data_IF_177767290064
#
_entry.id   IF_177767290064
#
_cell.length_a   1.000
_cell.length_b   1.000
_cell.length_c   1.000
_cell.angle_alpha   90.00
_cell.angle_beta   90.00
_cell.angle_gamma   90.00
#
_symmetry.space_group_name_H-M   'P 1'
#
loop_
_entity.id
_entity.type
_entity.pdbx_description
1 polymer ?
#
# COMPACT_ATOMS: atom_id res chain seq x y z
N UNK A 1 30.19 -37.62 5.70
CA UNK A 1 29.49 -36.82 4.97
C UNK A 1 28.32 -35.89 5.91
N UNK A 2 27.94 -36.36 7.03
CA UNK A 2 27.09 -35.53 7.98
C UNK A 2 27.62 -34.78 9.07
N UNK A 3 28.95 -34.06 8.61
CA UNK A 3 29.42 -32.95 9.43
C UNK A 3 29.43 -31.52 8.44
N UNK A 4 29.41 -32.05 6.81
CA UNK A 4 28.99 -30.64 5.97
C UNK A 4 27.76 -30.59 5.93
N UNK A 5 26.56 -31.71 5.90
CA UNK A 5 25.19 -31.00 5.85
C UNK A 5 24.67 -30.27 7.25
N UNK A 6 25.53 -30.33 8.33
CA UNK A 6 25.30 -29.69 9.39
C UNK A 6 25.65 -27.80 9.23
N UNK A 7 26.88 -27.77 8.63
CA UNK A 7 27.49 -26.50 8.41
C UNK A 7 26.79 -26.05 7.52
N UNK A 8 25.92 -26.53 6.18
CA UNK A 8 25.28 -25.80 5.46
C UNK A 8 24.29 -25.59 6.18
N UNK A 9 23.75 -26.79 6.93
CA UNK A 9 21.66 -25.89 7.80
C UNK A 9 22.14 -24.45 8.37
N UNK A 10 23.11 -24.91 8.97
CA UNK A 10 23.42 -23.86 9.45
C UNK A 10 23.84 -22.22 9.20
N UNK A 11 24.36 -21.93 8.23
CA UNK A 11 24.86 -21.73 7.21
C UNK A 11 23.60 -21.15 6.37
N UNK A 12 22.54 -21.99 5.93
CA UNK A 12 21.58 -21.61 5.47
C UNK A 12 20.62 -20.74 6.36
N UNK A 13 20.64 -21.12 7.47
CA UNK A 13 19.51 -20.73 8.72
C UNK A 13 20.31 -19.36 9.02
N UNK A 14 21.45 -19.05 9.22
CA UNK A 14 22.00 -17.69 9.73
C UNK A 14 21.80 -16.64 8.09
N UNK A 15 21.77 -17.10 6.93
CA UNK A 15 21.46 -16.46 5.85
C UNK A 15 19.97 -15.76 6.34
N UNK A 16 19.37 -16.72 6.44
CA UNK A 16 18.04 -17.00 5.97
C UNK A 16 17.70 -16.28 7.26
N UNK A 17 18.03 -16.31 8.43
CA UNK A 17 17.37 -15.16 9.76
C UNK A 17 17.84 -13.57 9.16
N UNK A 18 18.88 -13.49 8.81
CA UNK A 18 19.76 -11.78 8.08
C UNK A 18 18.89 -11.71 7.55
N UNK A 19 18.53 -12.12 6.18
CA UNK A 19 17.52 -11.61 5.17
C UNK A 19 16.47 -11.21 5.94
N UNK A 20 15.93 -12.05 6.73
CA UNK A 20 14.21 -12.06 6.71
C UNK A 20 14.43 -10.83 7.88
N UNK A 21 15.53 -10.49 8.66
CA UNK A 21 15.60 -9.45 9.85
C UNK A 21 15.93 -8.11 9.17
N UNK A 22 16.63 -8.11 7.94
CA UNK A 22 16.73 -6.91 7.24
C UNK A 22 15.34 -6.31 6.52
N UNK A 23 14.73 -7.42 6.25
CA UNK A 23 13.40 -6.72 4.94
C UNK A 23 12.43 -6.60 6.67
N UNK A 24 12.13 -6.78 7.53
CA UNK A 24 11.57 -6.66 8.93
C UNK A 24 11.97 -4.82 8.95
N UNK A 25 13.44 -4.55 9.09
CA UNK A 25 13.95 -3.29 9.40
C UNK A 25 13.22 -2.91 8.16
N UNK A 26 13.76 -2.75 7.09
CA UNK A 26 13.05 -1.72 5.43
C UNK A 26 11.87 -1.58 6.30
N UNK A 27 10.85 -2.41 6.21
CA UNK A 27 9.63 -2.23 6.51
C UNK A 27 8.89 -1.34 7.47
N UNK A 28 9.73 -1.51 8.67
CA UNK A 28 9.53 -0.79 9.89
C UNK A 28 10.15 0.72 9.62
N UNK A 29 11.20 0.56 8.72
CA UNK A 29 11.72 1.82 8.21
C UNK A 29 10.66 2.90 7.23
N UNK A 30 9.94 2.30 6.39
CA UNK A 30 9.07 2.74 5.73
C UNK A 30 8.22 3.17 6.49
N UNK A 31 7.67 2.16 7.66
CA UNK A 31 6.48 2.41 8.94
C UNK A 31 6.75 3.92 9.42
N UNK A 32 7.64 4.45 9.83
CA UNK A 32 8.29 5.22 10.62
C UNK A 32 8.83 6.82 9.77
N UNK A 33 9.06 6.37 8.51
CA UNK A 33 9.84 7.60 7.82
C UNK A 33 8.99 7.99 6.66
N UNK A 34 8.12 7.12 6.21
CA UNK A 34 7.24 6.91 5.12
C UNK A 34 6.09 8.58 5.51
N UNK A 35 5.77 9.18 4.35
CA UNK A 35 4.76 10.26 4.68
C UNK A 35 3.69 9.58 4.25
N UNK A 36 2.31 10.10 4.97
CA UNK A 36 1.23 9.31 5.32
C UNK A 36 0.76 10.83 3.98
N UNK A 37 -0.12 9.25 2.79
CA UNK A 37 -0.85 9.68 1.72
C UNK A 37 -1.95 9.27 1.97
N UNK A 38 -3.20 9.89 2.40
CA UNK A 38 -4.46 9.33 1.64
C UNK A 38 -4.97 9.42 0.06
N UNK A 39 -5.11 8.10 -0.29
CA UNK A 39 -5.85 7.90 -1.84
C UNK A 39 -7.27 7.59 -1.56
N UNK A 40 -8.25 8.47 -1.99
CA UNK A 40 -9.57 8.33 -2.59
C UNK A 40 -9.98 7.23 -2.85
N UNK A 41 -10.71 6.68 -2.28
CA UNK A 41 -11.12 4.83 -2.73
C UNK A 41 -13.09 5.51 -3.36
N UNK A 42 -13.05 4.72 -4.37
CA UNK A 42 -14.23 4.26 -5.21
C UNK A 42 -14.86 3.50 -4.26
N UNK A 43 -16.17 3.89 -4.52
CA UNK A 43 -17.06 3.05 -4.17
C UNK A 43 -16.95 1.43 -4.23
N UNK A 44 -16.71 0.60 -3.50
CA UNK A 44 -16.62 -0.63 -3.75
C UNK A 44 -17.22 -1.34 -2.97
N UNK A 45 -18.27 -2.90 -3.18
CA UNK A 45 -19.15 -3.52 -2.73
C UNK A 45 -18.18 -4.47 -1.67
N UNK A 46 -18.02 -4.24 -0.32
CA UNK A 46 -17.40 -5.06 0.23
C UNK A 46 -17.31 -6.53 0.53
N UNK A 47 -18.21 -7.37 -0.69
CA UNK A 47 -18.20 -8.73 -0.40
C UNK A 47 -17.39 -9.70 -1.16
N UNK A 48 -16.49 -10.03 0.06
CA UNK A 48 -15.87 -11.64 -0.06
C UNK A 48 -16.66 -12.59 1.43
N UNK A 49 -17.28 -13.05 0.90
CA UNK A 49 -17.96 -14.21 2.18
C UNK A 49 -17.66 -15.38 2.95
N UNK A 50 -16.72 -15.44 1.94
CA UNK A 50 -15.69 -17.01 2.24
C UNK A 50 -14.25 -17.23 2.67
N UNK A 51 -13.31 -16.29 3.18
CA UNK A 51 -12.52 -16.46 3.78
C UNK A 51 -12.00 -15.49 4.97
N UNK A 52 -12.97 -14.72 5.57
CA UNK A 52 -13.13 -13.59 6.10
C UNK A 52 -13.27 -12.50 6.06
N UNK A 53 -13.75 -11.41 6.17
CA UNK A 53 -14.06 -10.12 6.15
C UNK A 53 -12.70 -8.54 5.54
N UNK A 54 -13.19 -8.71 4.84
CA UNK A 54 -11.74 -7.87 3.87
C UNK A 54 -12.52 -6.72 2.50
N UNK A 55 -12.03 -5.96 2.81
CA UNK A 55 -12.67 -5.01 2.02
C UNK A 55 -11.25 -4.36 0.58
N UNK A 56 -11.95 -4.53 -0.51
CA UNK A 56 -10.92 -4.54 -1.78
C UNK A 56 -11.61 -3.05 -1.96
N UNK A 57 -10.05 -2.30 -1.94
CA UNK A 57 -9.56 -0.88 -1.88
C UNK A 57 -9.48 -0.86 -3.85
N UNK A 58 -10.48 -0.01 -4.18
CA UNK A 58 -9.78 0.99 -5.36
C UNK A 58 -10.08 1.87 -5.42
N UNK A 59 -8.69 2.88 -5.87
CA UNK A 59 -9.09 4.60 -5.73
C UNK A 59 -9.10 5.04 -6.90
N UNK A 60 -10.24 5.96 -6.61
CA UNK A 60 -10.72 6.72 -7.98
C UNK A 60 -9.32 6.92 -9.09
N UNK A 61 -8.39 7.23 -8.48
CA UNK A 61 -6.79 7.72 -8.98
C UNK A 61 -6.66 6.59 -9.87
N UNK A 62 -6.82 5.22 -10.12
CA UNK A 62 -6.52 4.40 -10.49
C UNK A 62 -7.08 4.21 -11.83
N UNK A 63 -8.48 4.67 -11.92
CA UNK A 63 -9.23 4.89 -13.13
C UNK A 63 -9.31 5.49 -14.10
N UNK A 64 -7.97 6.66 -13.72
CA UNK A 64 -8.33 8.25 -14.69
C UNK A 64 -7.80 7.72 -15.87
N UNK A 65 -8.06 8.29 -17.20
CA UNK A 65 -7.93 8.15 -18.55
C UNK A 65 -6.44 8.06 -18.39
N UNK A 66 -5.53 8.81 -17.70
CA UNK A 66 -4.23 8.89 -17.52
C UNK A 66 -3.14 7.50 -18.01
N UNK A 67 -3.97 6.45 -17.35
CA UNK A 67 -3.73 5.30 -17.58
C UNK A 67 -3.84 4.56 -18.42
N UNK A 68 -4.97 4.55 -19.07
CA UNK A 68 -5.33 3.88 -20.61
C UNK A 68 -4.10 4.27 -21.42
N UNK A 69 -3.61 5.37 -21.45
CA UNK A 69 -2.06 5.67 -22.28
C UNK A 69 -1.16 4.63 -21.65
N UNK A 70 -0.58 4.49 -20.94
CA UNK A 70 0.46 4.00 -20.05
C UNK A 70 0.52 2.44 -20.79
N UNK A 71 1.57 2.01 -21.21
CA UNK A 71 1.70 0.64 -21.38
C UNK A 71 2.50 0.02 -20.48
N UNK A 72 3.37 0.61 -19.94
CA UNK A 72 4.15 0.01 -19.03
C UNK A 72 3.59 -0.59 -17.75
N UNK A 73 4.24 -2.00 -17.86
CA UNK A 73 3.35 -2.64 -16.58
C UNK A 73 3.62 -2.51 -15.35
N UNK A 74 4.93 -1.59 -15.31
CA UNK A 74 5.61 -1.49 -13.90
C UNK A 74 6.10 0.52 -14.08
N UNK A 75 5.88 0.59 -12.93
CA UNK A 75 6.41 2.38 -13.28
C UNK A 75 6.51 2.99 -11.74
N UNK A 76 6.28 4.23 -11.31
CA UNK A 76 6.10 5.28 -10.73
C UNK A 76 4.93 6.39 -10.92
N UNK A 77 4.25 6.28 -9.99
CA UNK A 77 2.72 7.04 -9.89
C UNK A 77 3.60 8.42 -9.28
N UNK A 78 3.34 9.82 -9.65
CA UNK A 78 3.41 10.90 -9.08
C UNK A 78 2.16 11.38 -8.56
N UNK A 79 2.47 11.87 -7.06
CA UNK A 79 1.00 12.11 -6.56
C UNK A 79 1.77 13.60 -6.23
N UNK A 80 0.44 14.47 -6.05
CA UNK A 80 0.31 16.04 -5.36
C UNK A 80 -0.33 15.97 -4.19
N UNK A 81 0.29 16.16 -3.08
CA UNK A 81 -0.33 16.59 -1.87
C UNK A 81 -1.25 17.65 -1.44
N UNK A 82 -2.36 17.59 -1.35
CA UNK A 82 -2.85 18.70 -0.96
C UNK A 82 -2.80 18.94 0.82
N UNK A 83 -3.35 19.94 1.33
CA UNK A 83 -3.21 20.58 2.73
C UNK A 83 -3.61 19.29 3.87
N UNK A 84 -4.60 18.45 3.30
CA UNK A 84 -5.10 17.19 4.33
C UNK A 84 -4.55 15.65 4.17
N UNK A 85 -3.08 16.10 3.32
CA UNK A 85 -2.23 14.53 2.72
C UNK A 85 -3.21 13.93 1.53
N UNK A 86 -3.92 14.65 1.19
CA UNK A 86 -4.33 13.39 -0.35
C UNK A 86 -4.38 13.33 -1.01
N UNK A 87 -3.77 12.79 -2.02
CA UNK A 87 -2.83 12.29 -3.18
C UNK A 87 -3.42 12.41 -4.72
N UNK A 88 -3.33 13.30 -5.52
CA UNK A 88 -3.94 12.42 -6.66
C UNK A 88 -2.95 12.71 -7.64
N UNK A 89 -3.26 11.67 -8.26
CA UNK A 89 -2.11 11.57 -9.69
C UNK A 89 -2.22 12.15 -10.64
N UNK A 90 -0.92 12.92 -10.65
CA UNK A 90 -1.03 13.92 -11.62
C UNK A 90 0.02 13.19 -13.11
N UNK A 91 0.84 12.60 -12.74
CA UNK A 91 1.37 11.76 -13.87
C UNK A 91 1.90 10.45 -13.67
N UNK A 92 2.41 9.54 -14.38
CA UNK A 92 3.18 8.28 -14.51
C UNK A 92 4.24 8.45 -15.40
N UNK A 93 5.38 7.79 -14.38
CA UNK A 93 7.13 8.27 -14.99
C UNK A 93 7.35 6.36 -14.73
N UNK A 94 8.59 6.29 -15.61
CA UNK A 94 9.56 4.84 -15.66
C UNK A 94 10.44 5.14 -14.64
N UNK A 95 10.81 5.92 -14.26
CA UNK A 95 12.26 6.66 -13.31
C UNK A 95 11.59 7.04 -12.22
N UNK A 96 12.39 7.20 -10.68
CA UNK A 96 11.95 7.48 -9.81
C UNK A 96 12.34 9.42 -9.30
N UNK A 97 12.66 9.38 -10.20
CA UNK A 97 13.16 11.26 -10.94
C UNK A 97 13.00 11.51 -12.20
N UNK A 98 12.08 12.83 -12.14
CA UNK A 98 12.07 13.62 -11.31
C UNK A 98 11.18 14.03 -10.61
N UNK A 99 11.01 14.69 -9.51
CA UNK A 99 10.28 14.74 -8.35
C UNK A 99 10.39 16.45 -8.04
N UNK A 100 9.30 16.81 -7.91
CA UNK A 100 9.23 18.64 -7.79
C UNK A 100 9.30 18.87 -6.11
N UNK A 101 8.89 19.81 -5.70
CA UNK A 101 9.35 20.04 -4.29
C UNK A 101 7.09 19.90 -3.77
N UNK A 102 6.71 18.89 -3.08
CA UNK A 102 5.40 19.08 -2.77
C UNK A 102 5.15 17.45 -3.62
N UNK A 103 6.02 17.03 -4.36
CA UNK A 103 5.55 15.85 -4.78
C UNK A 103 6.00 14.54 -4.19
N UNK A 104 5.33 13.25 -4.19
CA UNK A 104 5.65 11.73 -3.57
C UNK A 104 5.22 11.13 -4.71
N UNK A 105 6.05 10.26 -4.82
CA UNK A 105 6.49 9.57 -5.82
C UNK A 105 5.97 7.70 -5.32
N UNK A 106 4.97 7.51 -5.95
CA UNK A 106 4.04 5.77 -5.55
C UNK A 106 4.61 4.65 -6.82
N UNK A 107 5.05 3.58 -6.57
CA UNK A 107 5.32 2.74 -7.20
C UNK A 107 4.27 1.94 -7.98
N UNK A 108 3.79 1.92 -8.65
CA UNK A 108 2.63 1.39 -9.29
C UNK A 108 3.15 0.05 -9.95
N UNK A 109 2.24 -0.71 -10.41
CA UNK A 109 2.15 -2.27 -10.88
C UNK A 109 0.87 -2.60 -11.96
N UNK A 110 0.69 -2.58 -13.16
CA UNK A 110 -0.33 -2.60 -14.26
C UNK A 110 -0.62 -4.06 -14.12
N UNK A 111 -1.95 -4.88 -13.68
CA UNK A 111 -2.27 -6.24 -14.11
C UNK A 111 -3.30 -5.72 -15.06
N UNK A 112 -3.76 -6.68 -15.88
CA UNK A 112 -4.70 -6.66 -16.66
C UNK A 112 -5.57 -5.21 -17.03
N UNK A 113 -4.60 -4.50 -17.57
CA UNK A 113 -5.23 -3.60 -17.57
C UNK A 113 -5.51 -2.18 -16.26
N UNK A 114 -5.80 -3.18 -15.22
CA UNK A 114 -5.74 -2.22 -13.71
C UNK A 114 -4.90 -1.73 -13.07
N UNK A 115 -4.34 -0.30 -12.42
CA UNK A 115 -3.01 -0.03 -11.69
C UNK A 115 -3.37 -0.46 -10.13
N UNK A 116 -2.15 -0.82 -9.44
CA UNK A 116 -1.90 -1.43 -8.61
C UNK A 116 -1.39 -0.30 -7.44
N UNK A 117 -1.49 0.19 -6.94
CA UNK A 117 -0.56 1.27 -5.99
C UNK A 117 0.07 0.36 -4.73
N UNK A 118 -0.36 -0.97 -4.49
CA UNK A 118 0.49 -1.64 -3.12
C UNK A 118 -0.31 -1.66 -2.25
N UNK A 119 -1.93 -1.31 -2.34
CA UNK A 119 -2.60 -1.39 -1.17
C UNK A 119 -3.84 -1.90 -1.77
N UNK A 120 -4.37 -3.13 -2.04
CA UNK A 120 -5.95 -3.31 -2.85
C UNK A 120 -6.73 -4.05 -1.38
N UNK A 121 -6.49 -4.68 -0.60
CA UNK A 121 -7.19 -5.09 0.24
C UNK A 121 -6.91 -4.53 1.78
N UNK A 122 -7.59 -4.49 2.56
CA UNK A 122 -7.55 -4.42 3.84
C UNK A 122 -8.30 -5.18 4.81
N UNK A 123 -7.87 -6.56 5.26
CA UNK A 123 -8.37 -7.13 6.16
C UNK A 123 -8.77 -6.55 7.68
N UNK A 124 -10.05 -7.38 7.97
CA UNK A 124 -10.44 -6.90 9.33
C UNK A 124 -11.25 -8.08 10.21
N UNK A 125 -11.69 -8.11 11.78
CA UNK A 125 -12.69 -8.83 12.24
C UNK A 125 -13.55 -8.82 11.88
N UNK A 126 -14.39 -9.80 11.94
CA UNK A 126 -15.94 -10.52 11.46
C UNK A 126 -16.66 -9.44 12.16
N UNK A 127 -17.84 -8.92 11.65
CA UNK A 127 -18.93 -8.42 11.85
C UNK A 127 -18.40 -6.57 11.99
N UNK A 128 -17.17 -6.59 11.47
CA UNK A 128 -16.71 -4.71 11.43
C UNK A 128 -16.99 -3.74 10.05
N UNK A 129 -17.80 -5.23 9.25
CA UNK A 129 -17.94 -4.29 8.18
C UNK A 129 -18.72 -2.59 7.66
N UNK A 130 -19.99 -3.13 9.12
CA UNK A 130 -20.90 -1.71 9.38
C UNK A 130 -19.48 -0.39 9.52
N UNK A 131 -18.07 -0.75 10.33
CA UNK A 131 -17.14 0.32 10.62
C UNK A 131 -16.70 0.58 9.39
N UNK A 132 -16.23 -0.10 8.77
CA UNK A 132 -15.40 -0.17 7.83
C UNK A 132 -16.15 0.41 6.33
N UNK A 133 -17.31 0.28 6.81
CA UNK A 133 -17.90 0.70 5.00
C UNK A 133 -18.11 2.21 4.98
N UNK A 134 -17.43 2.77 5.96
CA UNK A 134 -17.58 4.68 5.99
C UNK A 134 -16.26 4.97 5.41
N UNK A 135 -15.53 4.36 5.13
CA UNK A 135 -14.26 4.51 4.42
C UNK A 135 -14.11 5.17 3.23
N UNK A 136 -13.59 6.24 2.90
CA UNK A 136 -13.44 7.71 2.24
C UNK A 136 -12.14 7.40 1.72
N UNK A 137 -11.16 7.34 2.48
CA UNK A 137 -9.73 6.93 1.84
C UNK A 137 -8.75 5.74 2.53
N UNK A 138 -8.07 5.25 1.74
CA UNK A 138 -6.81 3.98 2.19
C UNK A 138 -6.02 5.36 2.30
N UNK A 139 -5.24 4.74 4.17
CA UNK A 139 -3.87 5.91 4.34
C UNK A 139 -2.85 4.65 3.94
N UNK A 140 -2.25 5.32 3.38
CA UNK A 140 -0.44 4.92 2.75
C UNK A 140 0.73 5.43 3.70
N UNK A 141 1.74 4.92 3.70
CA UNK A 141 2.54 5.60 4.37
C UNK A 141 3.51 5.40 3.24
N UNK A 142 4.38 6.26 2.62
CA UNK A 142 5.49 5.96 1.25
C UNK A 142 6.28 6.24 1.57
N UNK A 143 7.50 5.57 1.30
CA UNK A 143 8.69 5.86 1.60
C UNK A 143 9.40 6.99 0.29
N UNK A 144 10.55 7.51 0.65
CA UNK A 144 11.26 8.06 -0.32
C UNK A 144 11.54 7.01 -1.64
N UNK A 145 11.62 5.84 -1.64
CA UNK A 145 11.60 4.89 -3.04
C UNK A 145 10.47 4.68 -3.13
N UNK A 146 9.43 5.17 -3.18
CA UNK A 146 7.61 4.64 -3.44
C UNK A 146 7.47 3.71 -3.34
N UNK A 147 7.98 2.67 -2.23
CA UNK A 147 7.44 1.41 -1.45
C UNK A 147 6.19 2.46 -1.02
N UNK A 148 5.07 1.99 -0.90
CA UNK A 148 3.79 1.64 0.21
C UNK A 148 3.39 0.76 0.90
N UNK A 149 3.05 1.30 2.06
CA UNK A 149 2.32 0.32 3.14
C UNK A 149 1.29 0.85 4.01
N UNK A 150 -0.02 0.25 3.62
CA UNK A 150 -1.90 0.45 3.80
C UNK A 150 -1.40 0.86 5.59
N UNK A 151 -1.54 1.78 6.10
CA UNK A 151 -1.50 1.59 7.82
C UNK A 151 -2.87 1.93 8.21
N UNK A 152 -4.06 1.95 7.38
CA UNK A 152 -5.14 2.00 7.47
C UNK A 152 -6.29 2.78 7.13
N UNK A 153 -7.47 3.11 6.96
CA UNK A 153 -9.06 3.42 6.87
C UNK A 153 -8.99 4.50 7.33
N UNK A 154 -9.77 5.83 6.19
CA UNK A 154 -10.11 7.08 6.78
C UNK A 154 -11.18 7.19 6.37
N UNK A 155 -12.12 8.34 7.42
CA UNK A 155 -13.86 8.53 6.86
C UNK A 155 -13.13 9.95 6.18
N UNK A 156 -14.55 10.09 5.89
CA UNK A 156 -15.25 11.20 5.35
C UNK A 156 -14.09 12.93 5.61
N UNK A 157 -13.72 12.96 6.72
CA UNK A 157 -13.40 13.99 7.62
C UNK A 157 -12.31 13.54 8.06
N UNK A 158 -11.04 13.16 7.09
CA UNK A 158 -10.02 12.31 7.41
C UNK A 158 -9.34 11.78 8.62
N UNK A 159 -10.40 10.96 9.31
CA UNK A 159 -9.80 10.38 10.61
C UNK A 159 -9.66 9.05 10.57
N UNK A 160 -8.91 8.63 11.13
CA UNK A 160 -8.55 7.05 10.85
C UNK A 160 -10.12 6.34 11.75
N UNK A 161 -10.16 5.11 11.06
CA UNK A 161 -11.01 4.83 11.30
C UNK A 161 -10.67 3.07 12.29
N UNK A 162 -11.04 3.34 13.67
CA UNK A 162 -10.45 2.20 14.36
C UNK A 162 -11.80 1.17 14.85
N UNK A 163 -12.11 0.34 14.42
CA UNK A 163 -12.95 -0.69 15.62
C UNK A 163 -13.36 -0.12 17.13
N UNK A 164 -14.27 -0.12 17.65
CA UNK A 164 -14.44 -0.37 18.75
C UNK A 164 -13.87 -1.64 19.73
N UNK A 165 -13.07 -1.85 20.03
CA UNK A 165 -12.30 -2.74 21.18
C UNK A 165 -13.52 -2.86 22.16
N UNK A 166 -14.17 -3.40 22.30
CA UNK A 166 -15.09 -4.20 23.60
C UNK A 166 -13.81 -5.11 24.07
N UNK A 167 -13.38 -4.24 25.28
CA UNK A 167 -12.81 -4.75 26.34
C UNK A 167 -13.61 -6.23 26.93
#
# INVERSE_FOLDING_TARGET
>A
MKKYSRILIIANLILLLGYFNWSVYQKEQTLKEGQLVLLQLAPVDPRSLMQGDYMRLNYKEANSELINRQKAKRGYAVLKLDKNHVGEIIRLQESLEPVNENEIVLKYKTINGRLFLGAESFFFEEGQDSVYNRAAYGGLRVDNKGQSLLVGLYDGDFRQIKPYRSK
#
